data_IF_351879111326
#
_entry.id   IF_351879111326
#
_cell.length_a   1.000
_cell.length_b   1.000
_cell.length_c   1.000
_cell.angle_alpha   90.00
_cell.angle_beta   90.00
_cell.angle_gamma   90.00
#
_symmetry.space_group_name_H-M   'P 1'
#
loop_
_entity.id
_entity.type
_entity.pdbx_description
1 polymer ?
#
# COMPACT_ATOMS: atom_id res chain seq x y z
N UNK A 1 1.79 72.97 44.41
CA UNK A 1 1.78 74.29 44.41
C UNK A 1 1.30 74.88 42.97
N UNK A 2 -0.15 74.67 42.61
CA UNK A 2 -1.15 76.02 42.31
C UNK A 2 -0.54 76.57 40.90
N UNK A 3 -1.44 77.32 39.99
CA UNK A 3 -3.00 77.23 39.67
C UNK A 3 -2.92 77.59 38.43
N UNK A 4 -4.33 76.92 38.12
CA UNK A 4 -5.45 77.71 37.63
C UNK A 4 -5.34 78.41 36.35
N UNK A 5 -6.41 78.56 35.51
CA UNK A 5 -7.01 79.14 34.48
C UNK A 5 -6.89 78.94 32.93
N UNK A 6 -8.35 78.39 32.63
CA UNK A 6 -9.62 78.60 32.35
C UNK A 6 -9.59 79.88 30.75
N UNK A 7 -10.36 78.76 29.81
CA UNK A 7 -10.38 79.47 28.46
C UNK A 7 -11.74 78.78 27.77
N UNK A 8 -12.81 79.27 28.37
CA UNK A 8 -14.55 78.84 28.07
C UNK A 8 -14.26 79.46 26.31
N UNK A 9 -14.62 78.32 25.50
CA UNK A 9 -15.39 78.73 24.25
C UNK A 9 -16.39 77.98 23.58
N UNK A 10 -17.76 77.94 24.03
CA UNK A 10 -18.97 76.89 23.10
C UNK A 10 -19.24 77.75 22.27
N UNK A 11 -19.41 76.55 21.29
CA UNK A 11 -20.12 76.84 19.89
C UNK A 11 -20.75 75.73 19.42
N UNK A 12 -22.18 75.94 19.84
CA UNK A 12 -23.81 75.00 19.13
C UNK A 12 -23.56 73.81 18.50
N UNK A 13 -24.70 73.61 18.45
CA UNK A 13 -25.14 71.75 17.50
C UNK A 13 -25.46 72.73 16.14
N UNK A 14 -25.65 71.94 15.30
CA UNK A 14 -26.79 71.19 14.81
C UNK A 14 -27.21 69.89 14.34
N UNK A 15 -28.52 69.77 14.90
CA UNK A 15 -29.31 68.33 14.75
C UNK A 15 -29.44 67.61 12.93
N UNK A 16 -28.72 66.67 13.37
CA UNK A 16 -28.90 65.77 11.87
C UNK A 16 -30.13 65.13 12.32
N UNK A 17 -30.86 65.24 11.05
CA UNK A 17 -31.87 65.10 10.45
C UNK A 17 -31.73 63.61 9.61
N UNK A 18 -31.96 62.38 10.31
CA UNK A 18 -32.07 60.83 9.25
C UNK A 18 -33.32 61.44 7.89
N UNK A 19 -32.63 61.25 6.60
CA UNK A 19 -33.17 60.97 5.86
C UNK A 19 -33.67 59.35 6.18
N UNK A 20 -35.33 59.17 5.84
CA UNK A 20 -36.52 58.13 5.26
C UNK A 20 -36.00 57.40 4.35
N UNK A 21 -34.78 55.83 4.01
CA UNK A 21 -34.32 55.13 2.89
C UNK A 21 -35.75 54.41 2.63
N UNK A 22 -36.43 55.61 1.68
CA UNK A 22 -37.38 54.85 0.53
C UNK A 22 -36.32 53.37 -0.22
N UNK A 23 -36.84 52.10 0.04
CA UNK A 23 -36.77 51.02 -0.69
C UNK A 23 -37.60 51.32 -1.71
N UNK A 24 -36.99 51.94 -3.13
CA UNK A 24 -37.59 51.16 -4.73
C UNK A 24 -37.34 49.59 -4.72
N UNK A 25 -38.51 49.02 -4.33
CA UNK A 25 -38.35 47.84 -4.80
C UNK A 25 -38.37 47.52 -6.32
N UNK A 26 -37.37 47.87 -7.55
CA UNK A 26 -36.92 47.59 -8.74
C UNK A 26 -37.78 46.15 -8.77
N UNK A 27 -38.26 45.62 -9.07
CA UNK A 27 -38.80 44.24 -10.04
C UNK A 27 -38.27 44.32 -11.63
N UNK A 28 -36.68 43.91 -11.32
CA UNK A 28 -36.32 43.50 -12.66
C UNK A 28 -36.75 41.71 -12.77
N UNK A 29 -37.45 41.70 -13.85
CA UNK A 29 -37.49 40.16 -14.53
C UNK A 29 -36.28 39.48 -14.54
N UNK A 30 -36.15 38.50 -13.05
CA UNK A 30 -34.82 37.70 -13.01
C UNK A 30 -35.30 36.44 -13.78
N UNK A 31 -34.80 36.60 -15.00
CA UNK A 31 -34.91 34.97 -15.59
C UNK A 31 -34.85 33.88 -14.32
N UNK A 32 -35.32 32.91 -14.50
CA UNK A 32 -34.87 31.69 -13.30
C UNK A 32 -33.64 31.15 -13.80
N UNK A 33 -32.91 31.31 -12.82
CA UNK A 33 -31.51 30.59 -12.62
C UNK A 33 -32.08 29.28 -12.84
N UNK A 34 -30.81 28.27 -13.42
CA UNK A 34 -30.81 26.88 -13.52
C UNK A 34 -30.12 26.46 -12.14
N UNK A 35 -31.43 25.48 -11.46
CA UNK A 35 -31.24 25.13 -10.01
C UNK A 35 -30.15 24.13 -10.12
N UNK A 36 -28.82 24.76 -10.09
CA UNK A 36 -27.42 23.98 -10.29
C UNK A 36 -27.36 23.03 -8.95
N UNK A 37 -27.09 22.10 -9.19
CA UNK A 37 -26.73 20.95 -7.83
C UNK A 37 -24.97 21.18 -7.88
N UNK A 38 -24.82 21.71 -6.98
CA UNK A 38 -23.05 21.71 -6.00
C UNK A 38 -22.63 20.62 -5.33
N UNK A 39 -21.52 20.14 -5.65
CA UNK A 39 -21.25 18.98 -4.50
C UNK A 39 -19.70 19.45 -3.97
N UNK A 40 -19.18 19.07 -3.22
CA UNK A 40 -18.43 18.74 -2.39
C UNK A 40 -17.87 17.60 -2.60
N UNK A 41 -16.56 16.89 -3.39
CA UNK A 41 -16.01 15.53 -3.44
C UNK A 41 -14.94 15.87 -2.77
N UNK A 42 -14.47 14.60 -2.29
CA UNK A 42 -13.37 14.29 -1.31
C UNK A 42 -12.57 13.76 -2.29
N UNK A 43 -12.47 14.05 -3.13
CA UNK A 43 -11.16 13.68 -4.41
C UNK A 43 -10.57 14.48 -4.92
N UNK A 44 -9.00 14.34 -5.43
CA UNK A 44 -8.11 15.47 -6.17
C UNK A 44 -8.87 15.67 -7.03
N UNK A 45 -8.68 17.21 -7.84
CA UNK A 45 -9.06 17.59 -8.82
C UNK A 45 -8.73 16.83 -10.57
N UNK A 46 -7.91 16.24 -10.59
CA UNK A 46 -6.95 15.44 -11.58
C UNK A 46 -8.37 14.28 -11.89
N UNK A 47 -8.26 13.47 -10.36
CA UNK A 47 -8.93 12.48 -11.02
C UNK A 47 -10.46 12.38 -10.68
N UNK A 48 -10.47 13.64 -10.11
CA UNK A 48 -12.54 14.00 -10.68
C UNK A 48 -12.65 14.56 -12.25
N UNK A 49 -11.60 15.36 -12.75
CA UNK A 49 -11.91 15.75 -13.82
C UNK A 49 -11.83 14.39 -14.73
N UNK A 50 -10.94 13.65 -15.18
CA UNK A 50 -11.07 12.30 -15.79
C UNK A 50 -12.44 11.08 -15.54
N UNK A 51 -13.12 11.65 -14.14
CA UNK A 51 -14.19 10.52 -14.15
C UNK A 51 -15.28 11.59 -14.50
N UNK A 52 -15.35 12.94 -14.68
CA UNK A 52 -16.90 13.48 -15.24
C UNK A 52 -16.20 13.75 -17.03
N UNK A 53 -14.96 13.60 -17.16
CA UNK A 53 -14.87 13.60 -18.82
C UNK A 53 -15.34 12.07 -19.08
N UNK A 54 -15.56 11.46 -18.58
CA UNK A 54 -15.41 9.71 -18.63
C UNK A 54 -17.42 10.04 -18.74
N UNK A 55 -18.08 10.43 -17.57
CA UNK A 55 -19.55 10.58 -17.75
C UNK A 55 -19.96 11.58 -19.01
N UNK A 56 -19.04 12.91 -18.81
CA UNK A 56 -19.84 13.38 -20.19
C UNK A 56 -19.37 12.80 -21.79
N UNK A 57 -19.07 12.49 -21.45
CA UNK A 57 -18.67 11.15 -23.02
C UNK A 57 -19.43 9.99 -23.37
N UNK A 58 -20.11 9.55 -22.03
CA UNK A 58 -20.77 8.81 -22.05
C UNK A 58 -21.95 9.14 -23.30
N UNK A 59 -23.08 8.18 -23.59
CA UNK A 59 -23.81 8.74 -24.49
C UNK A 59 -24.74 8.91 -24.50
N UNK A 60 -25.52 8.89 -22.46
CA UNK A 60 -26.23 8.70 -22.56
C UNK A 60 -27.15 9.75 -21.29
N UNK A 61 -27.84 10.50 -21.08
CA UNK A 61 -28.37 12.06 -19.73
C UNK A 61 -29.26 11.17 -19.27
N UNK A 62 -28.91 11.07 -17.91
CA UNK A 62 -29.50 10.60 -16.99
C UNK A 62 -30.48 11.05 -16.01
N UNK A 63 -31.37 10.71 -15.42
CA UNK A 63 -32.32 11.56 -15.07
C UNK A 63 -33.51 12.52 -15.92
N UNK A 64 -33.93 12.36 -16.84
CA UNK A 64 -34.83 12.76 -17.98
C UNK A 64 -35.07 11.53 -19.26
N UNK A 65 -36.28 11.50 -19.86
CA UNK A 65 -36.50 10.76 -20.90
C UNK A 65 -38.04 11.37 -22.01
N UNK A 66 -37.53 10.91 -22.66
CA UNK A 66 -38.85 11.07 -23.94
C UNK A 66 -39.86 10.25 -24.06
N UNK A 67 -39.88 9.34 -23.54
CA UNK A 67 -41.12 8.14 -23.24
C UNK A 67 -40.79 7.77 -22.33
N UNK A 68 -42.44 7.52 -21.65
CA UNK A 68 -42.35 6.77 -20.44
C UNK A 68 -41.81 5.67 -19.98
N UNK A 69 -41.23 4.52 -20.81
CA UNK A 69 -40.53 3.46 -20.55
C UNK A 69 -38.97 3.75 -20.96
N UNK A 70 -38.56 4.67 -20.65
CA UNK A 70 -37.30 5.29 -20.58
C UNK A 70 -36.74 5.72 -19.42
N UNK A 71 -35.98 6.28 -18.54
CA UNK A 71 -35.27 6.12 -17.58
C UNK A 71 -34.23 7.77 -17.77
N UNK A 72 -33.64 7.44 -19.25
CA UNK A 72 -32.30 8.38 -19.70
C UNK A 72 -32.71 8.98 -21.17
N UNK A 73 -31.70 9.38 -21.35
CA UNK A 73 -31.90 10.02 -22.89
C UNK A 73 -30.19 9.58 -23.32
N UNK A 74 -30.57 8.76 -24.77
CA UNK A 74 -29.38 8.10 -25.12
C UNK A 74 -29.61 8.69 -26.36
N UNK A 75 -27.93 8.80 -26.95
CA UNK A 75 -27.43 9.25 -28.43
C UNK A 75 -26.96 11.02 -27.97
N UNK A 76 -26.86 11.07 -26.05
CA UNK A 76 -25.98 12.06 -26.22
C UNK A 76 -24.22 12.40 -26.68
N UNK A 77 -23.85 13.67 -26.63
CA UNK A 77 -22.68 13.41 -26.91
C UNK A 77 -21.79 14.59 -26.31
N UNK A 78 -20.55 14.11 -26.24
CA UNK A 78 -20.06 15.31 -25.61
C UNK A 78 -19.36 16.30 -26.71
N UNK A 79 -19.65 17.63 -25.76
CA UNK A 79 -18.96 19.07 -26.44
C UNK A 79 -18.04 19.82 -26.00
N UNK A 80 -17.65 20.66 -26.89
CA UNK A 80 -16.61 21.25 -26.22
C UNK A 80 -16.78 22.72 -25.61
N UNK A 81 -17.90 23.01 -26.45
CA UNK A 81 -18.82 24.47 -26.11
C UNK A 81 -20.55 24.15 -26.10
N UNK A 82 -20.84 25.20 -25.82
CA UNK A 82 -22.35 25.24 -25.68
C UNK A 82 -22.67 26.23 -25.08
N UNK A 83 -23.90 27.40 -26.47
CA UNK A 83 -24.53 28.21 -26.13
C UNK A 83 -25.35 28.40 -25.51
N UNK A 84 -25.63 27.19 -24.56
CA UNK A 84 -27.18 26.78 -23.67
C UNK A 84 -27.16 27.71 -22.39
N UNK A 85 -25.40 28.05 -21.80
CA UNK A 85 -24.84 28.51 -20.65
C UNK A 85 -24.26 29.64 -20.72
N UNK A 86 -24.60 30.76 -19.79
CA UNK A 86 -24.02 31.62 -19.94
C UNK A 86 -22.35 31.15 -19.63
N UNK A 87 -21.00 31.98 -20.45
CA UNK A 87 -20.12 32.08 -20.27
C UNK A 87 -19.38 31.79 -18.44
N UNK A 88 -18.73 30.68 -18.41
CA UNK A 88 -18.42 30.13 -17.66
C UNK A 88 -16.97 31.23 -16.94
N UNK A 89 -16.81 31.70 -16.07
CA UNK A 89 -15.85 32.63 -15.59
C UNK A 89 -15.22 32.67 -14.51
N UNK A 90 -15.38 31.61 -13.19
CA UNK A 90 -15.04 31.29 -12.04
C UNK A 90 -14.05 30.24 -12.11
N UNK A 91 -13.19 30.12 -13.52
CA UNK A 91 -11.99 28.94 -13.19
C UNK A 91 -12.48 27.89 -13.32
N UNK A 92 -11.70 26.72 -13.34
CA UNK A 92 -12.21 25.06 -13.73
C UNK A 92 -12.00 24.61 -14.91
N UNK A 93 -12.30 23.20 -14.81
CA UNK A 93 -12.62 22.50 -16.19
C UNK A 93 -14.34 22.14 -16.69
N UNK A 94 -14.52 22.52 -17.81
CA UNK A 94 -15.99 22.80 -18.31
C UNK A 94 -15.96 21.79 -19.06
N UNK A 95 -17.32 20.66 -18.85
CA UNK A 95 -17.52 19.62 -19.87
C UNK A 95 -19.57 19.91 -19.99
N UNK A 96 -19.56 19.67 -21.85
CA UNK A 96 -20.71 19.89 -22.02
C UNK A 96 -21.43 18.64 -22.76
N UNK A 97 -22.18 18.19 -22.16
CA UNK A 97 -23.05 17.04 -22.95
C UNK A 97 -24.31 16.88 -23.52
N UNK A 98 -24.51 16.91 -24.66
CA UNK A 98 -25.37 17.20 -25.69
C UNK A 98 -26.48 16.68 -26.38
N UNK A 99 -27.59 16.31 -25.72
CA UNK A 99 -28.76 15.94 -26.98
C UNK A 99 -29.48 16.25 -27.78
N UNK A 100 -29.31 16.83 -29.08
CA UNK A 100 -30.75 17.48 -29.45
C UNK A 100 -31.73 16.61 -30.48
N UNK A 101 -32.82 17.35 -30.56
CA UNK A 101 -33.90 16.52 -31.04
C UNK A 101 -34.44 15.87 -30.25
N UNK A 102 -35.10 16.48 -29.19
CA UNK A 102 -35.86 15.44 -27.78
C UNK A 102 -36.77 16.48 -28.05
N UNK A 103 -37.89 14.79 -27.90
CA UNK A 103 -39.29 15.04 -27.93
C UNK A 103 -39.65 15.69 -26.15
N UNK A 104 -39.97 16.76 -26.16
CA UNK A 104 -41.11 17.49 -24.53
C UNK A 104 -40.05 16.50 -23.76
N UNK A 105 -38.66 16.55 -23.04
CA UNK A 105 -38.11 15.93 -21.85
C UNK A 105 -38.62 16.12 -20.65
N UNK A 106 -39.14 14.92 -20.19
CA UNK A 106 -39.43 14.73 -18.72
C UNK A 106 -38.62 15.70 -17.62
N UNK A 107 -39.13 16.01 -16.73
CA UNK A 107 -38.16 16.92 -15.75
C UNK A 107 -37.69 18.48 -15.80
N UNK A 108 -38.42 18.82 -17.17
CA UNK A 108 -38.15 20.11 -17.75
C UNK A 108 -39.01 21.05 -17.34
N UNK A 109 -39.88 21.37 -16.46
CA UNK A 109 -41.23 22.33 -16.25
C UNK A 109 -41.21 23.23 -17.68
N UNK A 110 -42.39 22.93 -17.73
CA UNK A 110 -43.35 23.33 -19.25
C UNK A 110 -42.95 23.35 -20.78
N UNK A 111 -41.93 22.47 -20.98
CA UNK A 111 -41.29 21.68 -22.17
C UNK A 111 -42.80 21.31 -22.75
N UNK A 112 -42.95 21.73 -23.96
CA UNK A 112 -43.84 21.11 -24.92
C UNK A 112 -43.65 20.62 -26.45
N UNK A 113 -42.17 21.15 -26.41
CA UNK A 113 -41.86 21.06 -28.18
C UNK A 113 -40.77 20.56 -28.25
N UNK A 114 -40.22 19.58 -29.33
CA UNK A 114 -38.64 19.56 -29.71
C UNK A 114 -37.40 20.21 -29.40
N UNK A 115 -36.61 19.81 -29.08
CA UNK A 115 -35.20 20.89 -29.08
C UNK A 115 -33.96 19.94 -28.03
N UNK A 116 -33.33 20.88 -27.12
CA UNK A 116 -31.90 20.62 -27.11
C UNK A 116 -31.92 20.15 -25.49
N UNK A 117 -31.01 19.22 -25.03
CA UNK A 117 -31.03 18.91 -23.44
C UNK A 117 -29.11 19.19 -23.72
N UNK A 118 -28.89 20.21 -22.68
CA UNK A 118 -27.25 20.27 -22.61
C UNK A 118 -27.25 20.30 -21.07
N UNK A 119 -26.30 19.20 -20.57
CA UNK A 119 -26.19 19.20 -19.21
C UNK A 119 -24.53 20.18 -19.29
N UNK A 120 -24.02 20.67 -18.12
CA UNK A 120 -23.06 21.48 -18.36
C UNK A 120 -22.12 20.91 -16.85
N UNK A 121 -21.25 20.65 -16.60
CA UNK A 121 -20.01 20.08 -15.75
C UNK A 121 -19.18 20.94 -15.05
N UNK A 122 -18.90 21.42 -14.05
CA UNK A 122 -17.67 22.16 -13.77
C UNK A 122 -17.41 21.97 -12.44
N UNK A 123 -15.48 21.83 -12.70
CA UNK A 123 -14.78 21.00 -11.53
C UNK A 123 -13.91 21.90 -11.53
N UNK A 124 -13.87 22.14 -10.08
CA UNK A 124 -12.99 23.23 -9.39
C UNK A 124 -12.17 22.30 -8.22
N UNK A 125 -11.04 23.39 -8.19
CA UNK A 125 -10.46 23.17 -6.90
C UNK A 125 -11.24 23.57 -5.38
N UNK A 126 -11.43 22.43 -4.18
CA UNK A 126 -11.78 23.22 -3.46
C UNK A 126 -11.21 23.93 -2.50
N UNK A 127 -11.01 25.08 -1.89
CA UNK A 127 -10.53 25.36 -0.69
C UNK A 127 -9.91 24.48 0.63
N UNK A 128 -11.17 23.63 1.05
CA UNK A 128 -10.95 23.11 2.21
C UNK A 128 -9.99 21.71 1.16
N UNK A 129 -9.54 21.08 0.43
CA UNK A 129 -8.63 20.28 0.17
C UNK A 129 -9.34 19.29 -0.60
N UNK A 130 -10.58 19.54 -1.38
CA UNK A 130 -10.76 18.67 -2.20
C UNK A 130 -11.21 19.08 -3.24
N UNK A 131 -12.01 18.53 -4.50
CA UNK A 131 -12.52 19.27 -5.09
C UNK A 131 -14.45 19.69 -5.44
N UNK A 132 -14.67 20.71 -6.26
CA UNK A 132 -16.19 21.43 -5.71
C UNK A 132 -16.55 20.78 -7.42
N UNK A 133 -17.47 20.17 -7.63
CA UNK A 133 -18.71 19.78 -8.72
C UNK A 133 -20.00 20.32 -8.85
N UNK A 134 -20.26 21.09 -10.19
CA UNK A 134 -21.22 21.83 -9.80
C UNK A 134 -21.81 21.10 -11.72
N UNK A 135 -23.04 20.91 -11.46
CA UNK A 135 -24.00 20.22 -12.78
C UNK A 135 -24.93 21.13 -12.50
N UNK A 136 -25.57 21.43 -13.97
CA UNK A 136 -26.79 22.28 -14.50
C UNK A 136 -27.27 21.49 -15.47
N UNK A 137 -28.45 21.49 -16.00
CA UNK A 137 -29.03 21.16 -17.13
C UNK A 137 -30.28 21.59 -17.21
N UNK A 138 -30.56 22.17 -18.98
CA UNK A 138 -31.43 23.20 -19.47
C UNK A 138 -31.36 22.01 -20.80
N UNK A 139 -32.78 22.31 -20.72
CA UNK A 139 -33.94 21.94 -22.67
C UNK A 139 -34.16 23.95 -23.17
N UNK A 140 -33.70 23.17 -23.90
CA UNK A 140 -33.92 24.98 -25.03
C UNK A 140 -34.60 24.28 -26.01
N UNK A 141 -36.08 24.86 -26.27
CA UNK A 141 -36.56 24.13 -27.23
C UNK A 141 -36.23 25.24 -28.84
N UNK A 142 -36.52 24.10 -30.18
CA UNK A 142 -35.99 24.24 -30.99
C UNK A 142 -36.43 25.15 -31.55
N UNK A 143 -37.89 25.97 -31.62
CA UNK A 143 -38.90 26.57 -32.13
C UNK A 143 -38.24 28.16 -32.40
N UNK A 144 -38.95 29.28 -32.59
CA UNK A 144 -38.86 30.09 -33.05
C UNK A 144 -38.37 31.53 -31.54
N UNK A 145 -38.36 30.87 -30.49
CA UNK A 145 -38.56 31.78 -29.11
C UNK A 145 -37.14 30.93 -28.58
N UNK A 146 -36.82 30.27 -28.59
CA UNK A 146 -35.83 29.18 -28.29
C UNK A 146 -35.83 29.17 -26.80
N UNK A 147 -37.12 28.98 -26.21
CA UNK A 147 -37.80 29.12 -24.94
C UNK A 147 -36.27 28.34 -23.72
N UNK A 148 -35.77 28.82 -22.89
CA UNK A 148 -34.93 27.62 -22.07
C UNK A 148 -36.16 26.98 -20.76
N UNK A 149 -35.86 26.34 -20.30
CA UNK A 149 -36.69 24.85 -19.71
C UNK A 149 -35.32 24.86 -19.01
N UNK A 150 -35.21 24.75 -17.30
CA UNK A 150 -34.10 24.46 -16.48
C UNK A 150 -35.21 22.96 -15.93
N UNK A 151 -34.13 21.99 -15.58
CA UNK A 151 -34.38 21.25 -15.03
C UNK A 151 -35.06 21.11 -13.48
N UNK A 152 -36.08 20.09 -13.19
CA UNK A 152 -36.27 20.17 -11.69
C UNK A 152 -35.52 19.77 -10.41
N UNK A 153 -33.63 19.19 -11.00
CA UNK A 153 -32.92 18.66 -9.84
C UNK A 153 -32.88 17.51 -10.79
N UNK A 154 -33.48 16.91 -11.11
CA UNK A 154 -33.83 14.86 -11.32
C UNK A 154 -32.77 14.52 -12.28
N UNK A 155 -32.08 15.47 -13.41
CA UNK A 155 -30.97 15.09 -14.44
C UNK A 155 -29.70 15.47 -13.53
N UNK A 156 -29.48 16.76 -12.67
CA UNK A 156 -28.28 16.71 -12.07
C UNK A 156 -28.13 15.39 -10.68
N UNK A 157 -29.06 15.65 -9.99
CA UNK A 157 -28.80 13.99 -9.28
C UNK A 157 -28.57 13.06 -9.61
N UNK A 158 -28.91 12.59 -10.84
CA UNK A 158 -28.92 11.43 -11.72
C UNK A 158 -27.60 11.43 -12.28
N UNK A 159 -26.87 12.19 -12.65
CA UNK A 159 -25.28 12.50 -13.22
C UNK A 159 -24.25 12.50 -12.25
N UNK A 160 -24.65 13.02 -11.43
CA UNK A 160 -23.83 13.29 -9.75
C UNK A 160 -23.59 11.81 -9.94
N UNK A 161 -24.94 10.82 -9.51
CA UNK A 161 -25.01 10.07 -9.00
C UNK A 161 -24.24 8.69 -9.61
N UNK A 162 -23.81 9.02 -11.11
CA UNK A 162 -23.18 8.32 -12.07
C UNK A 162 -21.70 8.94 -11.69
N UNK A 163 -21.36 9.71 -10.95
CA UNK A 163 -20.23 10.48 -10.95
C UNK A 163 -19.58 9.41 -9.56
N UNK A 164 -20.39 9.94 -9.04
CA UNK A 164 -20.48 9.05 -7.27
C UNK A 164 -20.62 7.74 -7.35
N UNK A 165 -20.89 6.72 -8.40
CA UNK A 165 -20.81 5.41 -8.74
C UNK A 165 -19.22 4.92 -9.18
N UNK A 166 -18.68 5.35 -10.03
CA UNK A 166 -17.56 5.60 -10.71
C UNK A 166 -16.47 5.41 -9.72
N UNK A 167 -16.70 6.68 -9.18
CA UNK A 167 -15.23 6.95 -7.91
C UNK A 167 -15.71 6.44 -7.25
N UNK A 168 -16.90 5.92 -6.76
CA UNK A 168 -16.52 4.02 -5.42
C UNK A 168 -15.75 2.97 -6.13
N UNK A 169 -16.46 2.67 -7.40
CA UNK A 169 -15.75 1.51 -8.33
C UNK A 169 -14.34 1.41 -7.95
N UNK A 170 -14.45 2.82 -8.54
CA UNK A 170 -12.05 2.48 -8.47
C UNK A 170 -12.22 2.59 -7.23
N UNK A 171 -12.07 3.63 -5.36
CA UNK A 171 -11.70 2.99 -4.92
C UNK A 171 -11.85 1.47 -4.35
N UNK A 172 -13.16 1.16 -4.67
CA UNK A 172 -12.99 -0.60 -4.58
C UNK A 172 -11.79 -1.17 -5.29
N UNK A 173 -11.99 -0.95 -6.57
CA UNK A 173 -10.64 -1.74 -7.53
C UNK A 173 -9.27 -1.27 -6.52
N UNK A 174 -9.00 -0.12 -6.44
CA UNK A 174 -7.56 0.30 -5.74
C UNK A 174 -7.65 -0.47 -4.20
N UNK A 175 -8.47 -1.13 -3.49
CA UNK A 175 -8.30 -1.21 -2.16
C UNK A 175 -8.04 -2.90 -2.35
N UNK A 176 -8.94 -3.55 -3.09
CA UNK A 176 -8.74 -4.90 -4.16
C UNK A 176 -7.04 -5.17 -4.40
N UNK A 177 -7.07 -4.05 -4.57
CA UNK A 177 -5.36 -4.33 -5.67
C UNK A 177 -4.28 -4.14 -4.52
N UNK A 178 -4.49 -3.15 -3.61
CA UNK A 178 -3.94 -3.45 -2.67
C UNK A 178 -3.56 -4.25 -1.68
N UNK A 179 -4.74 -4.85 -1.30
CA UNK A 179 -5.25 -6.42 -0.79
C UNK A 179 -4.44 -7.21 -1.40
N UNK A 180 -4.37 -7.57 -2.57
CA UNK A 180 -4.11 -8.85 -3.28
C UNK A 180 -2.31 -8.39 -3.12
N UNK A 181 -1.68 -7.50 -3.35
CA UNK A 181 -0.24 -7.37 -3.33
C UNK A 181 0.44 -7.11 -1.94
N UNK A 182 -0.65 -6.96 -0.63
CA UNK A 182 -0.38 -7.52 0.39
C UNK A 182 -0.25 -8.97 0.67
N UNK A 183 -1.20 -9.76 -0.15
CA UNK A 183 -1.59 -11.04 0.22
C UNK A 183 -0.11 -11.73 -0.53
N UNK A 184 0.01 -11.47 -1.88
CA UNK A 184 1.12 -11.88 -2.90
C UNK A 184 2.49 -11.35 -2.14
N UNK A 185 2.77 -10.69 -1.45
CA UNK A 185 4.02 -9.91 -0.37
C UNK A 185 3.95 -11.41 0.72
N UNK A 186 2.91 -11.23 1.29
CA UNK A 186 2.99 -12.14 2.37
C UNK A 186 3.53 -13.56 2.16
N UNK A 187 2.64 -14.31 1.07
CA UNK A 187 2.95 -15.63 0.34
C UNK A 187 4.32 -15.58 0.14
N UNK A 188 4.90 -14.39 -1.02
CA UNK A 188 6.77 -14.65 -0.93
C UNK A 188 7.26 -14.37 0.07
N UNK A 189 7.01 -13.66 1.15
CA UNK A 189 7.62 -14.05 2.29
C UNK A 189 7.75 -15.20 3.04
N UNK A 190 6.34 -16.06 3.20
CA UNK A 190 6.36 -17.33 3.83
C UNK A 190 7.35 -18.13 3.00
N UNK A 191 6.86 -18.17 1.76
CA UNK A 191 7.60 -19.50 0.53
C UNK A 191 9.50 -18.66 1.00
N UNK A 192 9.82 -17.82 1.18
CA UNK A 192 11.42 -17.57 1.23
C UNK A 192 11.91 -17.97 2.38
N UNK A 193 10.98 -17.80 3.78
CA UNK A 193 11.18 -18.36 5.60
C UNK A 193 11.02 -20.15 4.93
N UNK A 194 10.23 -20.68 4.07
CA UNK A 194 10.24 -22.15 4.04
C UNK A 194 11.05 -22.37 3.35
N UNK A 195 11.91 -22.12 2.29
CA UNK A 195 13.17 -22.51 1.60
C UNK A 195 14.50 -22.24 2.70
N UNK A 196 14.36 -21.14 3.30
CA UNK A 196 15.42 -21.05 4.51
C UNK A 196 15.77 -21.81 5.42
N UNK A 197 14.41 -22.51 5.78
CA UNK A 197 14.38 -23.53 6.83
C UNK A 197 14.66 -25.02 5.76
N UNK A 198 14.37 -24.95 5.07
CA UNK A 198 14.67 -25.92 4.24
C UNK A 198 16.49 -26.61 4.17
N UNK A 199 16.81 -25.54 3.79
CA UNK A 199 18.44 -25.17 3.71
C UNK A 199 19.18 -25.13 4.81
N UNK A 200 18.35 -24.77 6.01
CA UNK A 200 19.13 -24.53 7.27
C UNK A 200 18.94 -26.34 7.71
N UNK A 201 18.10 -27.26 7.97
CA UNK A 201 17.69 -27.90 8.09
C UNK A 201 19.10 -29.00 7.18
N UNK A 202 19.25 -29.02 6.48
CA UNK A 202 20.16 -29.65 5.29
C UNK A 202 21.42 -29.47 5.69
N UNK A 203 21.70 -27.91 6.18
CA UNK A 203 22.77 -27.79 6.54
C UNK A 203 23.29 -28.64 8.14
N UNK A 204 22.05 -28.31 8.85
CA UNK A 204 22.11 -29.01 10.27
C UNK A 204 22.55 -30.29 10.26
N UNK A 205 22.07 -31.35 8.87
CA UNK A 205 21.70 -32.48 8.58
C UNK A 205 23.62 -32.94 8.20
N UNK A 206 23.92 -31.91 6.98
CA UNK A 206 24.99 -32.51 6.95
C UNK A 206 26.64 -32.13 8.23
N UNK A 207 26.16 -31.17 8.88
CA UNK A 207 26.94 -30.95 10.13
C UNK A 207 27.12 -32.24 11.11
N UNK A 208 25.69 -32.64 11.27
CA UNK A 208 25.30 -33.86 12.60
C UNK A 208 25.91 -34.79 11.56
N UNK A 209 26.12 -35.24 10.13
CA UNK A 209 27.04 -36.40 9.28
C UNK A 209 28.09 -36.33 9.57
N UNK A 210 28.78 -34.98 9.42
CA UNK A 210 29.98 -34.95 9.52
C UNK A 210 30.76 -35.27 11.27
N UNK A 211 29.91 -34.55 11.87
CA UNK A 211 30.13 -34.83 13.51
C UNK A 211 30.57 -36.58 13.64
N UNK A 212 29.04 -36.97 13.28
CA UNK A 212 29.57 -38.56 13.56
C UNK A 212 30.47 -39.24 12.63
N UNK A 213 30.80 -38.95 11.74
CA UNK A 213 31.89 -39.71 11.12
C UNK A 213 33.16 -39.20 12.20
N UNK A 214 33.56 -37.81 12.34
CA UNK A 214 34.60 -37.33 13.39
C UNK A 214 34.87 -38.36 14.48
N UNK A 215 33.16 -38.59 15.00
CA UNK A 215 33.64 -39.51 16.42
C UNK A 215 33.79 -40.68 15.75
N UNK A 216 33.41 -41.18 15.02
CA UNK A 216 33.77 -42.76 14.34
C UNK A 216 35.20 -42.63 14.52
N UNK A 217 36.02 -41.91 13.97
CA UNK A 217 37.39 -41.43 13.44
C UNK A 217 38.04 -41.25 14.73
N UNK A 218 38.06 -40.93 15.73
CA UNK A 218 38.58 -40.55 17.18
C UNK A 218 38.25 -41.95 17.59
N UNK A 219 37.22 -42.39 17.73
CA UNK A 219 36.82 -44.15 18.24
C UNK A 219 37.51 -45.13 17.71
N UNK A 220 37.95 -45.17 16.16
CA UNK A 220 38.95 -46.03 15.73
C UNK A 220 40.72 -45.10 15.66
N UNK A 221 40.86 -44.25 15.78
CA UNK A 221 42.30 -43.43 16.40
C UNK A 221 42.42 -44.01 17.91
N UNK A 222 41.54 -43.64 18.93
CA UNK A 222 41.46 -44.04 20.08
C UNK A 222 41.76 -46.04 20.41
N UNK A 223 41.21 -46.72 19.56
CA UNK A 223 41.18 -48.20 19.53
C UNK A 223 42.76 -48.48 19.26
N UNK A 224 43.06 -47.47 17.67
CA UNK A 224 44.62 -48.39 17.07
C UNK A 224 45.74 -48.06 17.91
N UNK A 225 45.52 -46.92 18.77
CA UNK A 225 46.73 -46.42 19.70
C UNK A 225 46.16 -47.23 20.74
N UNK A 226 45.49 -48.10 21.13
CA UNK A 226 45.59 -48.91 22.51
C UNK A 226 46.10 -50.45 22.32
N UNK A 227 47.26 -50.58 23.32
CA UNK A 227 47.81 -52.10 23.47
C UNK A 227 47.51 -52.26 24.78
N UNK A 228 47.58 -53.58 24.86
CA UNK A 228 47.28 -54.18 26.04
C UNK A 228 48.71 -55.21 26.31
N UNK A 229 49.03 -54.90 27.71
CA UNK A 229 50.63 -56.15 27.75
C UNK A 229 50.09 -57.25 27.90
N UNK A 230 50.66 -58.46 27.03
CA UNK A 230 50.63 -59.39 28.03
C UNK A 230 51.17 -60.91 28.92
N UNK A 231 51.80 -60.39 29.08
CA UNK A 231 52.42 -60.85 30.69
C UNK A 231 52.97 -59.89 31.57
N UNK A 232 52.80 -60.10 32.80
CA UNK A 232 53.18 -59.83 33.65
C UNK A 232 54.45 -59.54 34.22
N UNK A 233 54.61 -57.83 34.56
CA UNK A 233 56.37 -57.76 34.36
C UNK A 233 57.07 -57.21 33.33
N UNK A 234 56.28 -56.98 32.60
CA UNK A 234 57.19 -55.84 31.44
C UNK A 234 57.75 -54.76 31.41
N UNK A 235 58.89 -54.75 30.80
CA UNK A 235 60.01 -53.77 31.30
C UNK A 235 59.68 -52.38 31.06
N UNK A 236 58.85 -51.20 31.20
CA UNK A 236 58.97 -49.81 30.44
C UNK A 236 59.91 -49.58 30.81
N UNK A 237 60.90 -49.25 29.74
CA UNK A 237 62.29 -48.39 29.40
C UNK A 237 62.61 -47.53 28.98
N UNK A 238 63.24 -46.27 29.54
CA UNK A 238 63.56 -45.14 28.85
C UNK A 238 63.41 -45.04 27.05
N UNK A 239 64.23 -46.10 27.16
CA UNK A 239 64.76 -45.67 25.41
C UNK A 239 64.58 -47.17 24.82
N UNK A 240 64.53 -46.72 23.04
CA UNK A 240 64.29 -47.95 22.90
C UNK A 240 65.28 -49.25 22.20
N UNK A 241 66.39 -49.57 23.28
CA UNK A 241 66.98 -50.63 23.37
C UNK A 241 67.02 -51.52 24.19
N UNK A 242 68.09 -52.76 24.69
CA UNK A 242 67.38 -53.84 25.78
C UNK A 242 68.49 -53.41 27.21
N UNK A 243 69.14 -52.79 26.55
CA UNK A 243 69.63 -52.37 28.01
C UNK A 243 69.42 -50.87 28.65
N UNK A 244 68.28 -50.27 28.04
CA UNK A 244 68.18 -49.29 28.82
C UNK A 244 67.44 -49.10 30.15
N UNK A 245 67.39 -48.47 31.43
CA UNK A 245 66.95 -48.28 32.41
C UNK A 245 65.78 -48.61 32.17
N UNK A 246 64.95 -49.71 32.84
CA UNK A 246 63.99 -50.23 33.42
C UNK A 246 62.65 -48.66 34.16
N UNK A 247 61.80 -47.98 34.12
CA UNK A 247 61.68 -46.72 34.58
C UNK A 247 60.30 -47.67 35.26
N UNK A 248 59.31 -48.28 34.91
CA UNK A 248 58.28 -48.93 35.67
C UNK A 248 58.20 -50.36 35.10
N UNK A 249 58.07 -51.51 36.23
CA UNK A 249 57.17 -52.72 35.43
C UNK A 249 55.68 -52.71 35.28
N UNK A 250 55.16 -53.05 34.06
CA UNK A 250 54.04 -53.01 33.54
C UNK A 250 53.35 -54.30 34.58
N UNK A 251 51.86 -54.52 34.53
CA UNK A 251 51.09 -55.38 34.85
C UNK A 251 50.75 -56.52 33.68
N UNK A 252 49.85 -57.20 33.72
CA UNK A 252 49.54 -58.36 33.19
C UNK A 252 48.14 -57.81 32.40
N UNK A 253 47.61 -57.84 31.33
CA UNK A 253 46.26 -56.88 30.60
C UNK A 253 45.89 -55.37 31.10
N UNK A 254 47.11 -55.28 31.20
CA UNK A 254 47.19 -53.59 31.70
C UNK A 254 47.21 -52.56 30.61
N UNK A 255 46.66 -52.24 30.43
CA UNK A 255 46.13 -50.87 28.91
C UNK A 255 47.48 -49.71 29.07
N UNK A 256 47.96 -49.60 27.87
CA UNK A 256 49.04 -48.46 27.97
C UNK A 256 48.36 -47.71 26.13
N UNK A 257 48.46 -46.97 26.12
CA UNK A 257 48.79 -46.01 24.61
C UNK A 257 49.86 -45.77 24.09
N UNK A 258 49.55 -46.12 22.53
CA UNK A 258 51.32 -46.18 21.65
C UNK A 258 50.93 -44.89 21.47
N UNK A 259 52.20 -43.98 21.49
CA UNK A 259 52.47 -42.98 21.02
C UNK A 259 52.98 -42.55 19.33
N UNK A 260 53.81 -43.59 19.67
CA UNK A 260 54.72 -43.97 18.72
C UNK A 260 55.50 -45.27 18.05
N UNK A 261 55.35 -45.81 17.07
CA UNK A 261 56.26 -47.17 16.67
C UNK A 261 57.24 -47.38 15.98
N UNK A 262 57.90 -47.55 16.36
CA UNK A 262 59.36 -48.15 15.27
C UNK A 262 59.25 -49.90 14.95
N UNK A 263 60.00 -50.62 14.28
CA UNK A 263 59.81 -51.82 13.99
C UNK A 263 59.73 -52.86 15.37
N UNK A 264 60.39 -52.43 16.06
CA UNK A 264 60.90 -53.75 17.27
C UNK A 264 60.39 -52.70 18.64
N UNK A 265 60.05 -51.58 18.65
CA UNK A 265 59.69 -50.67 20.01
C UNK A 265 58.71 -49.96 19.70
N UNK A 266 57.66 -50.22 20.66
CA UNK A 266 56.81 -48.76 20.53
C UNK A 266 57.10 -48.35 21.92
N UNK A 267 56.90 -47.26 22.14
CA UNK A 267 56.34 -45.89 22.52
C UNK A 267 54.84 -45.64 23.10
N UNK A 268 54.83 -45.88 24.47
CA UNK A 268 53.64 -45.96 25.59
C UNK A 268 53.77 -45.20 26.63
N UNK A 269 52.37 -44.56 27.08
CA UNK A 269 52.37 -44.39 27.90
C UNK A 269 51.42 -45.15 29.09
N UNK A 270 51.49 -45.05 30.21
CA UNK A 270 51.69 -46.14 31.17
C UNK A 270 49.54 -44.91 31.71
N UNK A 271 49.07 -45.31 32.47
CA UNK A 271 47.61 -44.93 32.84
C UNK A 271 48.25 -43.38 34.01
N UNK A 272 49.13 -43.45 34.64
CA UNK A 272 49.62 -42.56 35.79
C UNK A 272 50.25 -41.57 34.97
N UNK A 273 50.68 -41.78 33.65
CA UNK A 273 50.94 -40.93 32.66
C UNK A 273 52.53 -40.97 32.64
N UNK A 274 53.15 -42.24 33.34
CA UNK A 274 54.88 -42.14 32.68
C UNK A 274 54.79 -42.83 31.35
N UNK A 275 55.85 -41.97 30.85
CA UNK A 275 55.98 -42.75 29.15
C UNK A 275 57.33 -43.37 29.11
N UNK A 276 57.52 -43.94 28.12
CA UNK A 276 58.34 -45.12 28.25
C UNK A 276 58.47 -45.96 26.69
N UNK A 277 59.38 -47.01 26.34
CA UNK A 277 59.61 -47.95 25.27
C UNK A 277 59.16 -49.57 26.06
N UNK A 278 58.56 -50.13 25.18
CA UNK A 278 58.23 -51.66 25.49
C UNK A 278 58.30 -51.83 24.33
N UNK A 279 58.96 -53.61 24.58
CA UNK A 279 58.95 -54.13 23.06
C UNK A 279 58.32 -54.50 22.24
N UNK A 280 58.04 -54.69 20.96
CA UNK A 280 56.16 -54.90 20.17
C UNK A 280 56.03 -55.85 20.40
N UNK A 281 56.83 -56.68 20.60
CA UNK A 281 56.17 -58.70 20.84
C UNK A 281 55.42 -58.76 22.25
N UNK A 282 55.72 -58.15 22.99
CA UNK A 282 54.97 -58.09 24.68
C UNK A 282 53.90 -57.59 24.73
N UNK A 283 53.20 -56.58 23.78
CA UNK A 283 52.01 -56.01 23.66
C UNK A 283 51.55 -56.53 22.34
N UNK A 284 50.04 -56.57 22.37
CA UNK A 284 48.58 -56.56 21.58
C UNK A 284 48.11 -55.00 21.42
N UNK A 285 48.17 -54.88 20.36
CA UNK A 285 48.11 -53.75 19.78
C UNK A 285 46.05 -53.95 19.94
N UNK A 286 45.16 -53.74 20.13
CA UNK A 286 43.71 -53.76 19.95
C UNK A 286 43.19 -53.70 18.59
N UNK A 287 42.15 -54.40 18.02
CA UNK A 287 41.95 -54.12 16.67
C UNK A 287 41.42 -52.99 17.06
#
# INVERSE_FOLDING_TARGET
MAAISIAMLALTVPALTMPALTMMASAAAHDPEPTAFDAIVSAAPARLVEIVRQVANDTTIRGSHEYEKETSLNAAEAQPNSSAFPAWTAGGQVFFKVRRQVLSPAHFFQSTDIGTVTVRYVVQPSTSGGSELRIEAVFIEDGHRHKPHVSDGSVEAAEYKAIAEHLHAIEQQEQEAREQAKRDSDEKETTALLSSITEENARIAAATRDRAALEKRVQELRRSLSARVKTAGVPLKSAPYNHAPTLLPLGRDEMVTVLEATPFWLRVREPQGQEGWVYRLLVEVQP
#
